data_IF_189084444632
#
_entry.id   IF_189084444632
#
_cell.length_a   1.000
_cell.length_b   1.000
_cell.length_c   1.000
_cell.angle_alpha   90.00
_cell.angle_beta   90.00
_cell.angle_gamma   90.00
#
_symmetry.space_group_name_H-M   'P 1'
#
loop_
_entity.id
_entity.type
_entity.pdbx_description
1 polymer ?
#
# COMPACT_ATOMS: atom_id res chain seq x y z
N UNK A 1 39.59 -14.79 -3.41
CA UNK A 1 39.73 -16.16 -4.06
C UNK A 1 38.34 -16.34 -4.07
N UNK A 2 36.72 -16.24 -4.84
CA UNK A 2 35.37 -17.10 -4.30
C UNK A 2 35.44 -18.02 -5.50
N UNK A 3 36.62 -19.53 -5.28
CA UNK A 3 36.00 -20.36 -6.22
C UNK A 3 34.68 -21.38 -6.04
N UNK A 4 33.58 -20.69 -5.30
CA UNK A 4 32.52 -21.10 -5.35
C UNK A 4 31.29 -21.24 -6.36
N UNK A 5 31.12 -21.89 -7.50
CA UNK A 5 30.26 -21.94 -8.69
C UNK A 5 28.86 -21.77 -8.07
N UNK A 6 28.57 -22.19 -6.95
CA UNK A 6 27.39 -22.26 -5.61
C UNK A 6 26.69 -21.07 -5.62
N UNK A 7 27.98 -20.39 -4.77
CA UNK A 7 27.82 -19.17 -4.31
C UNK A 7 27.38 -17.96 -5.12
N UNK A 8 27.66 -17.71 -6.49
CA UNK A 8 27.46 -17.15 -7.46
C UNK A 8 26.00 -17.33 -7.76
N UNK A 9 25.34 -17.91 -8.33
CA UNK A 9 23.81 -18.65 -8.63
C UNK A 9 23.06 -18.39 -7.08
N UNK A 10 23.63 -18.77 -5.95
CA UNK A 10 22.98 -17.98 -4.80
C UNK A 10 23.07 -16.47 -4.52
N UNK A 11 24.12 -16.00 -4.74
CA UNK A 11 24.07 -14.36 -4.77
C UNK A 11 23.19 -13.72 -5.77
N UNK A 12 23.54 -13.82 -6.82
CA UNK A 12 22.41 -13.71 -8.22
C UNK A 12 21.15 -13.94 -7.94
N UNK A 13 20.59 -15.04 -7.33
CA UNK A 13 19.22 -15.33 -6.94
C UNK A 13 18.71 -14.37 -5.80
N UNK A 14 19.77 -14.32 -4.63
CA UNK A 14 19.02 -13.00 -3.58
C UNK A 14 19.14 -11.90 -4.10
N UNK A 15 20.08 -11.33 -5.11
CA UNK A 15 19.99 -9.72 -5.81
C UNK A 15 18.85 -9.79 -5.92
N UNK A 16 18.27 -10.93 -7.32
CA UNK A 16 17.54 -10.36 -7.89
C UNK A 16 15.68 -10.57 -7.52
N UNK A 17 15.83 -11.50 -6.36
CA UNK A 17 14.60 -11.51 -5.36
C UNK A 17 14.71 -10.04 -4.31
N UNK A 18 15.87 -9.45 -3.88
CA UNK A 18 16.33 -7.92 -3.48
C UNK A 18 15.38 -6.65 -4.41
N UNK A 19 15.94 -7.10 -5.10
CA UNK A 19 15.48 -6.33 -6.42
C UNK A 19 13.67 -6.35 -6.70
N UNK A 20 13.30 -7.30 -6.38
CA UNK A 20 11.39 -7.34 -6.99
C UNK A 20 10.77 -6.64 -5.70
N UNK A 21 11.69 -6.93 -4.62
CA UNK A 21 10.83 -6.38 -3.12
C UNK A 21 11.01 -5.12 -3.07
N UNK A 22 12.41 -4.85 -3.45
CA UNK A 22 12.58 -3.20 -3.44
C UNK A 22 11.54 -2.40 -4.21
N UNK A 23 11.58 -3.16 -5.43
CA UNK A 23 10.64 -2.62 -6.40
C UNK A 23 9.39 -2.64 -6.65
N UNK A 24 8.69 -3.68 -5.79
CA UNK A 24 7.56 -3.69 -5.17
C UNK A 24 7.08 -2.23 -4.33
N UNK A 25 7.75 -2.57 -3.21
CA UNK A 25 8.02 -1.15 -2.30
C UNK A 25 7.88 0.16 -2.54
N UNK A 26 8.89 0.34 -3.52
CA UNK A 26 8.55 1.44 -4.41
C UNK A 26 7.78 2.01 -5.02
N UNK A 27 7.23 0.76 -6.39
CA UNK A 27 5.40 0.68 -6.18
C UNK A 27 4.54 1.42 -5.62
N UNK A 28 4.44 0.55 -4.50
CA UNK A 28 3.15 0.64 -3.58
C UNK A 28 3.57 1.57 -2.95
N UNK A 29 4.52 2.16 -1.90
CA UNK A 29 4.72 3.30 -1.78
C UNK A 29 5.17 4.39 -1.77
N UNK A 30 5.68 4.27 -3.30
CA UNK A 30 6.21 5.85 -4.38
C UNK A 30 5.66 6.71 -3.96
N UNK A 31 6.04 7.98 -4.20
CA UNK A 31 5.61 9.69 -4.01
C UNK A 31 4.32 9.57 -4.58
N UNK A 32 4.23 8.79 -5.55
CA UNK A 32 2.81 9.05 -6.21
C UNK A 32 1.36 8.56 -6.40
N UNK A 33 1.71 7.25 -5.22
CA UNK A 33 0.68 6.51 -5.05
C UNK A 33 0.23 6.82 -3.49
N UNK A 34 0.76 7.45 -2.69
CA UNK A 34 0.45 8.25 -1.27
C UNK A 34 -0.61 8.81 -1.39
N UNK A 35 -1.84 8.17 -0.89
CA UNK A 35 -2.95 9.10 -1.06
C UNK A 35 -2.60 10.31 -0.30
N UNK A 36 -2.43 11.71 -0.95
CA UNK A 36 -2.70 13.00 -0.42
C UNK A 36 -3.63 13.39 0.23
N UNK A 37 -3.43 13.03 1.60
CA UNK A 37 -4.72 13.57 2.42
C UNK A 37 -4.95 14.92 2.47
N UNK A 38 -5.82 15.64 1.98
CA UNK A 38 -5.76 16.96 1.69
C UNK A 38 -6.80 17.47 3.30
N UNK A 39 -6.35 17.56 3.69
CA UNK A 39 -6.16 18.34 5.09
C UNK A 39 -7.82 18.62 5.48
N UNK A 40 -8.51 19.31 4.04
CA UNK A 40 -9.96 20.19 3.54
C UNK A 40 -11.06 18.64 3.90
N UNK A 41 -10.29 17.39 3.12
CA UNK A 41 -11.34 16.13 3.34
C UNK A 41 -11.04 15.67 4.57
N UNK A 42 -10.14 15.67 5.11
CA UNK A 42 -10.54 14.79 6.66
C UNK A 42 -11.25 15.83 7.49
N UNK A 43 -10.95 17.67 7.09
CA UNK A 43 -11.77 18.18 8.29
C UNK A 43 -13.40 18.57 8.13
N UNK A 44 -13.45 17.60 6.71
CA UNK A 44 -15.08 17.49 6.65
C UNK A 44 -15.14 15.87 7.20
N UNK A 45 -14.40 15.04 7.04
CA UNK A 45 -15.03 13.69 7.44
C UNK A 45 -14.95 13.75 8.88
N UNK A 46 -14.33 14.49 9.22
CA UNK A 46 -14.03 14.79 11.35
C UNK A 46 -14.56 15.36 11.47
N UNK A 47 -15.11 16.49 11.15
CA UNK A 47 -15.94 17.61 11.83
C UNK A 47 -16.91 18.22 11.38
N UNK A 48 -17.41 17.15 9.78
CA UNK A 48 -19.05 17.36 9.61
C UNK A 48 -19.41 16.75 8.35
N UNK A 49 -20.10 15.95 8.08
CA UNK A 49 -21.37 15.63 8.68
C UNK A 49 -21.83 14.50 9.45
N UNK A 50 -22.43 14.58 10.37
CA UNK A 50 -23.28 13.30 11.21
C UNK A 50 -24.35 12.94 9.87
N UNK A 51 -23.55 12.14 9.16
CA UNK A 51 -24.56 11.86 8.03
C UNK A 51 -25.82 10.95 8.44
N UNK A 52 -27.41 11.17 8.21
CA UNK A 52 -28.38 10.33 9.07
C UNK A 52 -27.85 8.87 8.20
N UNK A 53 -27.83 8.44 9.22
CA UNK A 53 -27.82 6.60 8.99
C UNK A 53 -28.99 6.45 8.47
N UNK A 54 -28.98 5.75 7.29
CA UNK A 54 -30.32 5.21 5.99
C UNK A 54 -31.39 4.74 7.30
N UNK A 55 -31.98 4.87 8.06
CA UNK A 55 -32.75 4.32 9.25
C UNK A 55 -33.72 3.60 8.04
N UNK A 56 -33.90 2.34 8.22
CA UNK A 56 -35.01 1.78 8.51
C UNK A 56 -35.45 1.26 6.83
N UNK A 57 -35.11 0.00 6.09
CA UNK A 57 -35.98 -0.31 5.42
C UNK A 57 -36.76 -0.75 5.64
N UNK A 58 -38.13 -0.46 5.50
CA UNK A 58 -39.46 -0.38 6.24
C UNK A 58 -39.67 -2.16 5.74
N UNK A 59 -39.35 -2.91 6.33
CA UNK A 59 -39.94 -4.05 6.48
C UNK A 59 -41.67 -4.18 6.68
N UNK A 60 -42.28 -3.92 5.65
CA UNK A 60 -43.88 -4.01 5.58
C UNK A 60 -44.39 -5.14 5.56
N UNK A 61 -45.40 -5.32 6.16
CA UNK A 61 -45.91 -7.10 6.26
C UNK A 61 -46.50 -7.48 5.34
#
# INVERSE_FOLDING_TARGET
MWKHPLAREVTLAVVVKLAIVVAAGVFIFGPGQRPVIDASSVQQRLIGVMQPSPESRSQSP
#
